data_IF_421471527780
#
_entry.id   IF_421471527780
#
_cell.length_a   1.000
_cell.length_b   1.000
_cell.length_c   1.000
_cell.angle_alpha   90.00
_cell.angle_beta   90.00
_cell.angle_gamma   90.00
#
_symmetry.space_group_name_H-M   'P 1'
#
loop_
_entity.id
_entity.type
_entity.pdbx_description
1 polymer ?
#
# COMPACT_ATOMS: atom_id res chain seq x y z
N UNK A 1 -4.82 3.68 10.54
CA UNK A 1 -3.46 3.43 10.51
C UNK A 1 -2.51 2.99 9.40
N UNK A 2 -2.00 4.06 8.90
CA UNK A 2 -1.39 3.94 7.41
C UNK A 2 0.18 2.73 7.65
N UNK A 3 -0.30 1.90 7.92
CA UNK A 3 0.61 0.74 7.81
C UNK A 3 0.93 0.62 6.15
N UNK A 4 0.47 0.25 5.34
CA UNK A 4 0.47 -0.02 4.42
C UNK A 4 1.34 1.14 3.73
N UNK A 5 0.96 2.46 3.96
CA UNK A 5 1.47 3.96 3.15
C UNK A 5 2.77 3.96 3.68
N UNK A 6 2.78 3.83 4.89
CA UNK A 6 4.33 3.74 5.71
C UNK A 6 5.41 3.12 5.30
N UNK A 7 4.97 1.94 4.93
CA UNK A 7 5.71 0.83 4.52
C UNK A 7 6.02 0.73 2.87
N UNK A 8 4.84 1.69 1.95
CA UNK A 8 5.70 1.57 0.77
C UNK A 8 6.30 2.54 0.50
N UNK A 9 6.26 3.72 1.59
CA UNK A 9 7.25 4.78 1.48
C UNK A 9 8.49 4.32 1.76
N UNK A 10 9.08 3.66 2.75
CA UNK A 10 9.70 3.10 3.15
C UNK A 10 10.58 2.24 2.24
N UNK A 11 9.85 1.81 1.86
CA UNK A 11 10.67 0.71 0.59
C UNK A 11 11.04 1.54 -0.49
N UNK A 12 10.31 2.62 -0.61
CA UNK A 12 10.89 3.77 -1.85
C UNK A 12 9.65 3.24 -2.95
N UNK A 13 8.45 2.67 -2.71
CA UNK A 13 7.38 2.17 -3.58
C UNK A 13 6.81 3.20 -3.79
N UNK A 14 6.92 4.26 -4.31
CA UNK A 14 6.08 5.77 -3.90
C UNK A 14 4.82 5.29 -5.53
N UNK A 15 5.06 4.59 -6.61
CA UNK A 15 4.14 4.43 -7.68
C UNK A 15 3.09 3.51 -6.75
N UNK A 16 3.11 3.05 -6.03
CA UNK A 16 2.74 1.75 -5.18
C UNK A 16 1.86 2.60 -4.42
N UNK A 17 2.47 3.53 -3.81
CA UNK A 17 1.79 4.60 -2.46
C UNK A 17 0.70 5.25 -3.74
N UNK A 18 0.74 5.37 -4.30
CA UNK A 18 0.18 6.54 -5.32
C UNK A 18 -1.10 5.67 -5.72
N UNK A 19 -0.95 4.55 -6.21
CA UNK A 19 -2.06 3.85 -6.87
C UNK A 19 -3.20 3.18 -6.09
N UNK A 20 -2.44 2.67 -4.75
CA UNK A 20 -3.33 2.56 -3.76
C UNK A 20 -3.92 3.62 -3.55
N UNK A 21 -3.81 4.61 -3.20
CA UNK A 21 -4.43 6.09 -2.95
C UNK A 21 -5.79 5.87 -3.54
N UNK A 22 -5.61 5.64 -4.95
CA UNK A 22 -6.89 6.19 -6.13
C UNK A 22 -7.32 4.38 -6.11
N UNK A 23 -6.93 3.16 -5.71
CA UNK A 23 -7.12 2.30 -6.69
C UNK A 23 -7.43 1.54 -4.86
N UNK A 24 -8.83 1.39 -4.53
CA UNK A 24 -8.87 0.50 -3.37
C UNK A 24 -9.06 -0.85 -3.21
N UNK A 25 -8.93 -1.31 -4.61
CA UNK A 25 -9.17 -2.52 -5.01
C UNK A 25 -7.37 -3.59 -4.76
N UNK A 26 -7.05 -2.06 -5.48
CA UNK A 26 -5.23 -2.48 -5.51
C UNK A 26 -4.83 -2.10 -4.18
N UNK A 27 -4.91 -1.39 -3.26
CA UNK A 27 -4.68 -1.12 -1.85
C UNK A 27 -5.18 -2.56 -1.14
N UNK A 28 -6.42 -3.07 -1.49
CA UNK A 28 -6.58 -4.43 -0.29
C UNK A 28 -5.69 -5.54 -1.16
N UNK A 29 -5.14 -5.63 -2.34
CA UNK A 29 -4.20 -6.50 -3.01
C UNK A 29 -3.17 -6.45 -2.27
N UNK A 30 -2.55 -5.06 -2.05
CA UNK A 30 -1.04 -4.94 -1.17
C UNK A 30 -1.46 -5.32 -0.27
N UNK A 31 -2.39 -4.87 0.67
CA UNK A 31 -2.33 -5.54 2.67
C UNK A 31 -2.10 -6.93 2.31
N UNK A 32 -2.75 -7.54 1.38
CA UNK A 32 -3.22 -9.03 1.29
C UNK A 32 -1.38 -9.51 1.46
N UNK A 33 -0.76 -9.10 0.43
CA UNK A 33 0.40 -9.37 -0.32
C UNK A 33 1.59 -9.17 1.27
N UNK A 34 1.23 -7.85 1.85
CA UNK A 34 2.22 -7.60 3.25
C UNK A 34 1.73 -7.98 4.32
N UNK A 35 0.14 -9.09 4.31
CA UNK A 35 -0.24 -9.86 5.65
C UNK A 35 -0.56 -8.23 6.40
N UNK A 36 -1.39 -7.37 6.14
CA UNK A 36 -1.90 -6.54 7.20
C UNK A 36 -3.01 -6.61 6.71
N UNK A 37 -3.92 -6.47 8.03
CA UNK A 37 -5.57 -6.72 7.69
C UNK A 37 -6.06 -6.51 9.17
#
# INVERSE_FOLDING_TARGET
MADLMKRLLDENRIEDAKRAAEDLAYCDELMKQYGIG
#
